data_IF_897626398407
#
_entry.id   IF_897626398407
#
_cell.length_a   1.000
_cell.length_b   1.000
_cell.length_c   1.000
_cell.angle_alpha   90.00
_cell.angle_beta   90.00
_cell.angle_gamma   90.00
#
_symmetry.space_group_name_H-M   'P 1'
#
loop_
_entity.id
_entity.type
_entity.pdbx_description
1 polymer ?
#
# COMPACT_ATOMS: atom_id res chain seq x y z
N UNK A 1 11.10 -7.24 -27.14
CA UNK A 1 11.03 -6.21 -26.00
C UNK A 1 9.67 -5.88 -25.68
N UNK A 2 8.38 -6.50 -25.99
CA UNK A 2 6.79 -6.85 -25.39
C UNK A 2 7.35 -7.50 -23.94
N UNK A 3 8.36 -8.64 -24.20
CA UNK A 3 8.29 -9.38 -23.39
C UNK A 3 8.79 -9.07 -21.75
N UNK A 4 9.67 -7.94 -22.25
CA UNK A 4 10.46 -7.34 -21.21
C UNK A 4 9.36 -6.48 -19.95
N UNK A 5 8.71 -6.23 -20.65
CA UNK A 5 7.41 -4.83 -19.83
C UNK A 5 6.57 -6.09 -19.10
N UNK A 6 6.02 -7.11 -19.71
CA UNK A 6 5.06 -8.41 -19.54
C UNK A 6 5.82 -8.79 -17.82
N UNK A 7 7.12 -9.02 -17.76
CA UNK A 7 7.22 -9.22 -16.62
C UNK A 7 7.69 -8.20 -15.16
N UNK A 8 7.30 -7.02 -16.01
CA UNK A 8 7.87 -5.86 -14.86
C UNK A 8 6.34 -5.73 -14.01
N UNK A 9 7.02 -6.02 -11.98
CA UNK A 9 5.48 -5.96 -11.37
C UNK A 9 4.49 -4.66 -11.09
N UNK A 10 4.95 -3.96 -12.22
CA UNK A 10 3.92 -2.10 -12.52
C UNK A 10 3.67 -1.59 -13.11
N UNK A 11 3.68 -2.28 -13.93
CA UNK A 11 3.39 -2.08 -15.27
C UNK A 11 1.99 -1.61 -15.55
N UNK A 12 1.15 -2.09 -14.48
CA UNK A 12 -0.33 -0.77 -14.75
C UNK A 12 -0.35 0.30 -13.49
N UNK A 13 -0.05 1.39 -14.21
CA UNK A 13 -0.87 3.07 -13.98
C UNK A 13 -0.65 3.06 -12.20
N UNK A 14 -0.24 3.92 -12.22
CA UNK A 14 -1.59 4.94 -11.67
C UNK A 14 -0.90 5.72 -10.49
N UNK A 15 -0.64 5.06 -9.43
CA UNK A 15 -0.92 5.09 -8.08
C UNK A 15 0.12 5.71 -7.40
N UNK A 16 0.46 6.87 -7.85
CA UNK A 16 1.54 7.13 -6.84
C UNK A 16 1.51 8.63 -6.93
N UNK A 17 1.49 9.09 -5.05
CA UNK A 17 1.92 10.56 -4.91
C UNK A 17 2.77 11.03 -5.31
N UNK A 18 2.52 12.96 -5.51
CA UNK A 18 3.76 13.50 -6.35
C UNK A 18 4.49 14.05 -4.44
N UNK A 19 4.20 13.70 -3.23
CA UNK A 19 4.81 13.50 -2.40
C UNK A 19 5.01 11.69 -1.97
N UNK A 20 5.35 11.17 -2.51
CA UNK A 20 5.51 9.59 -2.41
C UNK A 20 6.47 8.88 -1.68
N UNK A 21 5.73 8.67 -0.59
CA UNK A 21 6.27 7.92 0.62
C UNK A 21 5.99 6.58 0.71
N UNK A 22 6.05 5.09 0.65
CA UNK A 22 5.26 4.01 0.10
C UNK A 22 4.46 3.70 1.33
N UNK A 23 4.66 4.03 2.70
CA UNK A 23 4.13 4.15 3.70
C UNK A 23 3.19 5.37 4.17
N UNK A 24 3.32 6.27 3.71
CA UNK A 24 2.20 7.68 3.92
C UNK A 24 1.38 7.64 3.82
N UNK A 25 0.54 7.64 4.72
CA UNK A 25 -1.07 7.15 5.01
C UNK A 25 -1.43 8.79 5.67
N UNK A 26 -2.46 9.10 5.48
CA UNK A 26 -3.24 10.51 6.27
C UNK A 26 -4.31 10.27 6.53
N UNK A 27 -5.11 10.69 7.65
CA UNK A 27 -6.34 10.65 7.90
C UNK A 27 -6.73 11.94 8.67
N UNK A 28 -8.34 12.33 8.21
CA UNK A 28 -8.52 13.73 8.37
C UNK A 28 -10.20 13.42 8.97
N UNK A 29 -10.77 13.32 9.92
CA UNK A 29 -12.51 14.12 10.39
C UNK A 29 -12.32 15.17 10.04
N UNK A 30 -13.50 15.77 8.98
CA UNK A 30 -13.93 16.71 8.33
C UNK A 30 -15.25 16.83 8.81
N UNK A 31 -15.55 18.29 8.27
CA UNK A 31 -17.18 18.94 8.76
C UNK A 31 -17.35 20.11 7.30
N UNK A 32 -17.53 19.10 6.43
CA UNK A 32 -18.17 19.68 5.31
C UNK A 32 -19.01 20.69 5.23
N UNK A 33 -19.28 21.85 4.82
CA UNK A 33 -20.26 23.24 5.16
C UNK A 33 -20.66 23.64 4.22
N UNK A 34 -19.95 23.68 2.90
CA UNK A 34 -20.01 24.07 1.72
C UNK A 34 -19.19 23.28 0.31
N UNK A 35 -19.65 23.70 -0.77
CA UNK A 35 -18.75 22.95 -1.78
C UNK A 35 -17.38 22.92 -1.63
N UNK A 36 -16.97 22.31 -1.98
CA UNK A 36 -15.51 22.13 -2.25
C UNK A 36 -15.17 23.01 -3.93
N UNK A 37 -14.39 22.97 -3.55
CA UNK A 37 -13.26 23.64 -4.92
C UNK A 37 -12.73 21.73 -5.50
N UNK A 38 -13.14 22.31 -7.22
CA UNK A 38 -13.02 21.24 -8.13
C UNK A 38 -11.41 21.02 -8.08
N UNK A 39 -10.82 19.42 -7.92
CA UNK A 39 -9.24 19.02 -7.05
C UNK A 39 -9.40 17.38 -7.88
N UNK A 40 -8.26 17.04 -7.83
CA UNK A 40 -7.97 15.93 -8.45
C UNK A 40 -6.20 15.78 -7.60
N UNK A 41 -6.14 14.17 -6.57
CA UNK A 41 -4.72 14.37 -6.01
C UNK A 41 -4.52 12.81 -6.95
N UNK A 42 -3.11 13.29 -6.84
CA UNK A 42 -2.14 11.90 -7.26
C UNK A 42 -2.14 10.72 -6.19
N UNK A 43 -2.78 10.72 -5.29
CA UNK A 43 -3.29 9.50 -4.41
C UNK A 43 -4.01 9.10 -4.27
N UNK A 44 -4.57 8.17 -4.00
CA UNK A 44 -6.05 6.99 -3.40
C UNK A 44 -6.54 7.75 -2.53
N UNK A 45 -7.81 7.68 -2.62
CA UNK A 45 -8.56 8.65 -1.43
C UNK A 45 -9.61 6.73 -1.14
N UNK A 46 -9.97 7.06 0.20
CA UNK A 46 -11.56 6.68 0.54
C UNK A 46 -11.72 7.46 1.89
N UNK A 47 -13.75 7.98 1.20
CA UNK A 47 -13.94 9.11 2.11
C UNK A 47 -15.16 7.73 2.55
N UNK A 48 -15.34 7.67 3.87
CA UNK A 48 -16.52 7.30 4.06
C UNK A 48 -17.60 8.53 5.04
N UNK A 49 -18.89 8.69 4.61
CA UNK A 49 -19.88 9.24 5.09
C UNK A 49 -20.31 9.01 6.45
N UNK A 50 -19.92 9.66 7.28
CA UNK A 50 -20.11 9.41 8.67
C UNK A 50 -21.75 9.77 9.22
N UNK A 51 -21.79 10.92 9.07
CA UNK A 51 -23.67 11.75 8.90
C UNK A 51 -23.16 12.62 8.50
N UNK A 52 -24.99 12.89 7.52
CA UNK A 52 -25.20 14.08 6.56
C UNK A 52 -25.68 13.02 4.85
N UNK A 53 -25.99 14.10 4.48
CA UNK A 53 -26.24 13.65 2.71
C UNK A 53 -25.41 14.76 1.90
N UNK A 54 -25.28 14.89 0.81
CA UNK A 54 -24.55 15.66 -0.11
C UNK A 54 -24.94 14.81 -1.62
N UNK A 55 -23.89 15.38 -2.29
CA UNK A 55 -23.75 15.22 -3.81
C UNK A 55 -21.92 15.54 -3.68
N UNK A 56 -21.29 14.02 -4.80
CA UNK A 56 -20.12 14.48 -5.40
C UNK A 56 -20.31 14.36 -6.56
N UNK A 57 -19.59 15.48 -6.94
CA UNK A 57 -19.16 15.44 -8.22
C UNK A 57 -17.96 14.45 -8.93
N UNK A 58 -17.50 13.42 -9.50
CA UNK A 58 -16.55 12.90 -10.14
C UNK A 58 -16.32 12.88 -11.54
N UNK A 59 -15.22 13.35 -12.60
CA UNK A 59 -15.26 13.77 -13.50
C UNK A 59 -16.22 13.61 -14.43
N UNK A 60 -17.07 14.65 -13.86
CA UNK A 60 -18.55 15.38 -14.47
C UNK A 60 -19.64 14.98 -14.41
N UNK A 61 -19.84 13.90 -13.74
CA UNK A 61 -20.85 12.94 -13.05
C UNK A 61 -21.25 13.08 -11.43
N UNK A 62 -22.45 13.49 -11.29
CA UNK A 62 -23.10 13.69 -10.02
C UNK A 62 -23.49 12.99 -9.11
N UNK A 63 -22.81 12.42 -8.16
CA UNK A 63 -23.55 11.33 -7.35
C UNK A 63 -23.72 11.06 -6.33
N UNK A 64 -25.19 10.60 -5.44
CA UNK A 64 -25.51 11.63 -4.55
C UNK A 64 -25.16 10.74 -3.37
N UNK A 65 -24.14 11.06 -2.28
CA UNK A 65 -23.83 10.51 -1.14
C UNK A 65 -24.60 10.69 0.54
N UNK A 66 -24.79 10.00 0.98
CA UNK A 66 -25.53 9.79 2.12
C UNK A 66 -24.33 8.74 3.45
N UNK A 67 -25.16 8.74 4.67
CA UNK A 67 -24.85 8.60 5.77
C UNK A 67 -24.34 7.01 5.29
N UNK A 68 -22.98 6.65 6.02
CA UNK A 68 -22.95 5.12 5.06
C UNK A 68 -21.97 4.98 4.13
N UNK A 69 -22.02 5.49 3.27
CA UNK A 69 -21.48 5.72 1.93
C UNK A 69 -20.31 5.40 2.09
N UNK A 70 -19.49 4.45 1.15
CA UNK A 70 -17.77 4.62 1.40
C UNK A 70 -17.68 4.75 -0.26
N UNK A 71 -16.91 6.06 -0.07
CA UNK A 71 -15.97 6.45 -1.26
C UNK A 71 -14.58 5.78 -1.57
N UNK A 72 -14.56 5.07 -3.06
CA UNK A 72 -12.60 4.56 -3.27
C UNK A 72 -13.05 5.94 -4.55
N UNK A 73 -12.06 6.86 -4.49
CA UNK A 73 -11.22 7.54 -5.58
C UNK A 73 -10.04 7.26 -5.75
N UNK A 74 -9.70 6.84 -7.19
CA UNK A 74 -8.21 6.96 -7.75
C UNK A 74 -7.27 8.39 -8.54
N UNK A 75 -6.70 8.41 -8.55
CA UNK A 75 -6.10 9.67 -9.10
C UNK A 75 -6.24 10.04 -10.26
N UNK A 76 -7.23 9.46 -11.01
CA UNK A 76 -7.84 10.20 -12.19
C UNK A 76 -9.06 11.06 -12.08
N UNK A 77 -9.63 10.46 -11.01
CA UNK A 77 -10.53 11.22 -9.97
C UNK A 77 -10.96 12.81 -10.38
N UNK A 78 -11.31 13.49 -11.10
CA UNK A 78 -11.44 14.85 -10.55
C UNK A 78 -12.56 14.97 -9.87
N UNK A 79 -12.85 15.29 -8.57
CA UNK A 79 -13.42 15.23 -8.02
C UNK A 79 -13.70 16.28 -7.08
N UNK A 80 -15.06 16.64 -6.51
CA UNK A 80 -15.37 17.68 -5.44
C UNK A 80 -16.90 17.66 -5.12
N UNK A 81 -16.94 17.36 -3.18
CA UNK A 81 -17.77 17.77 -3.16
C UNK A 81 -18.93 18.40 -3.02
N UNK A 82 -20.32 18.24 -2.97
CA UNK A 82 -20.80 19.67 -3.43
C UNK A 82 -22.18 19.45 -2.50
N UNK A 83 -23.13 20.35 -1.58
CA UNK A 83 -23.73 20.73 -0.48
C UNK A 83 -25.24 21.41 -1.21
N UNK A 84 -26.26 21.10 -0.81
CA UNK A 84 -27.19 21.96 -0.99
C UNK A 84 -27.06 22.88 0.54
N UNK A 85 -27.87 23.91 0.00
CA UNK A 85 -27.72 25.12 1.45
C UNK A 85 -28.10 24.21 2.30
N UNK A 86 -27.50 24.30 3.80
CA UNK A 86 -27.88 23.88 5.20
C UNK A 86 -27.66 22.47 5.23
N UNK A 87 -27.25 21.91 3.87
CA UNK A 87 -26.20 20.16 4.17
C UNK A 87 -25.30 20.67 5.04
N UNK A 88 -25.00 19.47 5.93
CA UNK A 88 -23.35 19.11 6.16
C UNK A 88 -22.91 17.92 6.32
N UNK A 89 -21.92 17.60 5.76
CA UNK A 89 -21.42 16.34 5.68
C UNK A 89 -20.46 16.39 6.83
N UNK A 90 -20.46 15.23 7.91
CA UNK A 90 -18.83 14.39 8.59
C UNK A 90 -18.31 13.74 7.43
N UNK A 91 -17.16 13.52 7.44
CA UNK A 91 -16.66 12.53 6.31
C UNK A 91 -14.87 12.20 7.20
N UNK A 92 -14.52 10.70 7.41
CA UNK A 92 -13.32 10.46 7.27
C UNK A 92 -12.99 10.56 6.16
N UNK A 93 -11.75 11.25 5.65
CA UNK A 93 -11.18 11.14 4.61
C UNK A 93 -9.70 10.57 4.78
N UNK A 94 -9.42 9.77 3.70
CA UNK A 94 -8.16 8.67 3.79
C UNK A 94 -7.19 8.76 2.39
N UNK A 95 -6.39 9.12 3.01
CA UNK A 95 -5.29 9.23 1.80
C UNK A 95 -4.37 9.00 1.85
N UNK A 96 -3.81 7.72 0.79
CA UNK A 96 -2.33 6.78 0.88
C UNK A 96 -2.34 6.35 -0.58
N UNK A 97 -0.80 6.54 -0.53
CA UNK A 97 0.09 5.69 -2.26
C UNK A 97 -0.75 4.39 -2.53
N UNK A 98 -0.69 4.18 -3.51
CA UNK A 98 -1.08 2.60 -3.70
C UNK A 98 0.30 1.59 -3.80
N UNK A 99 1.65 2.28 -3.94
CA UNK A 99 2.72 1.84 -3.04
C UNK A 99 2.15 1.20 -1.43
N UNK A 100 1.88 1.35 -1.12
CA UNK A 100 1.34 1.22 0.08
C UNK A 100 0.92 -0.52 0.10
N UNK A 101 -0.13 -0.49 -0.58
CA UNK A 101 -1.05 -1.51 -1.33
C UNK A 101 -0.20 -3.17 -1.70
N UNK A 102 0.90 -2.59 -2.28
CA UNK A 102 1.47 -3.29 -3.29
C UNK A 102 2.78 -3.88 -2.17
N UNK A 103 3.03 -3.65 -0.89
CA UNK A 103 3.97 -4.09 -0.18
C UNK A 103 3.19 -5.36 0.63
N UNK A 104 1.92 -4.79 0.72
CA UNK A 104 0.88 -6.42 1.19
C UNK A 104 0.53 -7.30 0.14
N UNK A 105 0.55 -7.39 -1.18
CA UNK A 105 0.15 -8.10 -1.90
C UNK A 105 1.15 -9.32 -1.74
N UNK A 106 1.14 -10.31 -2.03
CA UNK A 106 1.90 -11.79 -1.82
C UNK A 106 2.03 -12.40 -3.40
N UNK A 107 0.72 -12.00 -3.83
CA UNK A 107 0.43 -12.44 -5.51
C UNK A 107 0.35 -10.91 -5.88
N UNK A 108 0.80 -10.75 -6.95
CA UNK A 108 0.86 -9.46 -7.74
C UNK A 108 0.00 -9.60 -9.02
N UNK A 109 -0.28 -10.97 -9.38
CA UNK A 109 -1.46 -10.78 -10.53
C UNK A 109 -2.97 -10.98 -10.35
N UNK A 110 -3.22 -11.60 -8.83
CA UNK A 110 -4.34 -11.59 -8.07
C UNK A 110 -4.44 -9.66 -8.00
N UNK A 111 -3.65 -8.46 -7.44
CA UNK A 111 -3.84 -7.42 -6.79
C UNK A 111 -3.81 -6.99 -8.38
N UNK A 112 -3.62 -7.31 -9.51
CA UNK A 112 -3.76 -6.30 -11.11
C UNK A 112 -5.06 -6.59 -11.07
N UNK A 113 -5.47 -7.84 -11.30
CA UNK A 113 -6.95 -7.95 -11.15
C UNK A 113 -7.82 -7.61 -10.71
N UNK A 114 -7.68 -7.69 -8.97
CA UNK A 114 -8.51 -6.77 -7.84
C UNK A 114 -8.24 -5.15 -8.60
N UNK A 115 -7.32 -4.39 -8.82
CA UNK A 115 -7.40 -3.24 -9.18
C UNK A 115 -7.85 -2.81 -10.31
N UNK A 116 -8.13 -3.71 -11.24
CA UNK A 116 -8.86 -3.69 -12.81
C UNK A 116 -10.29 -3.94 -12.43
N UNK A 117 -10.70 -4.83 -11.64
CA UNK A 117 -12.14 -5.10 -11.11
C UNK A 117 -12.46 -3.76 -10.78
N UNK A 118 -11.65 -2.65 -9.74
CA UNK A 118 -12.31 -1.95 -9.07
C UNK A 118 -12.35 -0.56 -9.67
N UNK A 119 -11.56 -0.60 -11.25
CA UNK A 119 -11.46 0.21 -11.98
C UNK A 119 -12.91 0.42 -12.83
N UNK A 120 -13.39 -0.79 -13.02
CA UNK A 120 -14.45 -0.96 -13.83
C UNK A 120 -15.95 -0.76 -12.82
N UNK A 121 -15.27 -0.58 -11.34
CA UNK A 121 -16.60 -0.29 -10.24
C UNK A 121 -16.81 0.99 -10.21
N UNK A 122 -18.39 1.24 -9.87
CA UNK A 122 -18.55 1.92 -9.31
C UNK A 122 -17.65 2.26 -8.46
N UNK A 123 -17.31 3.98 -7.95
CA UNK A 123 -16.45 4.51 -6.90
C UNK A 123 -17.07 4.90 -5.72
N UNK A 124 -18.56 4.70 -5.67
CA UNK A 124 -19.44 4.59 -4.52
C UNK A 124 -20.01 3.12 -3.96
N UNK A 125 -19.73 2.61 -2.46
CA UNK A 125 -20.23 1.38 -2.14
C UNK A 125 -21.46 1.85 -0.89
N UNK A 126 -23.15 1.95 -1.11
CA UNK A 126 -23.61 1.74 0.37
C UNK A 126 -23.63 0.81 1.32
N UNK A 127 -22.75 0.76 2.34
CA UNK A 127 -23.02 0.14 3.36
C UNK A 127 -24.31 -0.22 3.83
N UNK A 128 -24.65 -1.43 4.50
CA UNK A 128 -25.57 -2.03 5.45
C UNK A 128 -25.22 -1.43 6.81
N UNK A 129 -25.79 -1.95 7.58
CA UNK A 129 -25.68 -1.28 9.03
C UNK A 129 -24.17 -2.26 9.71
N UNK A 130 -24.77 -3.57 9.30
CA UNK A 130 -23.22 -4.31 10.48
C UNK A 130 -21.93 -4.00 9.14
N UNK A 131 -22.31 -3.79 8.01
CA UNK A 131 -20.71 -3.34 7.21
C UNK A 131 -20.26 -1.81 7.98
N UNK A 132 -21.30 -1.11 8.15
CA UNK A 132 -21.18 0.30 8.48
C UNK A 132 -20.25 0.68 9.80
N UNK A 133 -20.45 -0.18 10.55
CA UNK A 133 -19.72 -0.37 11.72
C UNK A 133 -18.42 -1.39 11.61
N UNK A 134 -17.91 -2.11 11.05
CA UNK A 134 -16.68 -2.23 10.57
C UNK A 134 -15.84 -1.59 10.16
N UNK A 135 -16.26 -0.49 8.65
CA UNK A 135 -15.70 0.50 8.13
C UNK A 135 -15.27 1.80 9.25
N UNK A 136 -16.54 2.03 10.17
CA UNK A 136 -16.08 2.72 11.17
C UNK A 136 -15.11 2.70 11.74
N UNK A 137 -14.97 1.11 12.51
CA UNK A 137 -14.27 0.85 13.64
C UNK A 137 -12.74 0.70 12.56
N UNK A 138 -12.78 0.26 11.55
CA UNK A 138 -11.63 0.79 10.75
C UNK A 138 -11.09 2.23 11.03
N UNK A 139 -11.95 3.34 10.44
CA UNK A 139 -11.40 4.43 9.97
C UNK A 139 -11.41 4.98 11.66
N UNK A 140 -11.83 4.87 12.60
CA UNK A 140 -11.45 4.94 13.88
C UNK A 140 -10.06 4.88 14.78
N UNK A 141 -9.76 2.96 14.70
CA UNK A 141 -8.51 2.93 14.34
C UNK A 141 -7.77 3.81 13.64
N UNK A 142 -7.38 3.95 12.42
CA UNK A 142 -6.32 4.61 11.72
C UNK A 142 -6.33 5.79 12.45
N UNK A 143 -7.27 6.47 12.81
CA UNK A 143 -7.34 7.65 12.88
C UNK A 143 -6.79 7.83 14.49
N UNK A 144 -7.31 6.98 15.41
CA UNK A 144 -6.17 7.01 16.36
C UNK A 144 -4.96 6.74 16.95
N UNK A 145 -4.70 5.87 16.00
CA UNK A 145 -2.83 5.97 15.72
C UNK A 145 -2.22 6.98 15.32
N UNK A 146 -2.90 7.70 14.05
CA UNK A 146 -2.28 8.92 13.85
C UNK A 146 -2.28 9.98 14.36
N UNK A 147 -3.68 10.32 15.45
CA UNK A 147 -3.12 11.09 15.99
C UNK A 147 -2.34 10.96 17.58
N UNK A 148 -2.36 9.79 17.98
CA UNK A 148 -1.08 9.50 19.34
C UNK A 148 0.47 9.03 18.33
N UNK A 149 0.86 10.26 17.29
CA UNK A 149 1.97 10.31 17.03
C UNK A 149 2.67 8.89 17.16
N UNK A 150 2.14 7.51 17.06
CA UNK A 150 3.23 6.78 17.17
C UNK A 150 3.76 6.32 15.82
N UNK A 151 4.86 6.66 15.55
CA UNK A 151 6.14 6.39 14.59
C UNK A 151 5.96 5.56 14.74
N UNK A 152 5.56 4.29 15.27
CA UNK A 152 6.06 2.68 15.44
C UNK A 152 4.36 1.61 14.52
N UNK A 153 3.95 2.65 13.84
CA UNK A 153 2.78 1.27 13.19
C UNK A 153 2.27 2.03 11.77
N UNK A 154 3.56 2.08 11.01
CA UNK A 154 3.27 1.87 10.01
C UNK A 154 2.77 0.73 9.03
N UNK A 155 3.12 -0.56 9.49
CA UNK A 155 2.62 -1.73 9.28
C UNK A 155 1.00 -1.79 9.78
N UNK A 156 0.68 -1.47 10.85
CA UNK A 156 -0.95 -1.45 11.29
C UNK A 156 -1.46 -0.78 10.19
N UNK A 157 -1.61 0.24 10.22
CA UNK A 157 -1.82 0.99 8.98
C UNK A 157 -1.89 0.95 7.74
N UNK A 158 -0.74 0.25 6.80
CA UNK A 158 -0.93 -0.88 6.06
C UNK A 158 -1.85 -1.77 5.79
N UNK A 159 -2.11 -2.49 6.99
CA UNK A 159 -2.65 -3.26 6.94
C UNK A 159 -4.03 -2.92 7.24
N UNK A 160 -4.34 -2.14 8.36
CA UNK A 160 -5.80 -1.03 8.38
C UNK A 160 -7.00 -1.23 6.51
N UNK A 161 -5.85 -0.22 5.83
CA UNK A 161 -6.17 0.23 4.67
C UNK A 161 -6.13 -0.96 3.45
N UNK A 162 -5.49 -2.35 3.48
CA UNK A 162 -5.82 -3.26 3.17
C UNK A 162 -6.85 -3.53 3.17
N UNK A 163 -7.28 -3.59 4.77
CA UNK A 163 -8.63 -4.89 5.22
C UNK A 163 -10.31 -3.61 4.16
N UNK A 164 -9.52 -2.38 4.54
CA UNK A 164 -10.54 -1.01 4.03
C UNK A 164 -10.70 -1.18 2.44
N UNK A 165 -9.81 -1.46 1.90
CA UNK A 165 -9.67 -2.26 0.23
C UNK A 165 -10.52 -3.43 -0.11
N UNK A 166 -10.01 -4.37 0.92
CA UNK A 166 -10.40 -5.73 0.42
C UNK A 166 -12.03 -6.00 0.66
N UNK A 167 -12.72 -4.67 1.81
CA UNK A 167 -13.81 -4.63 2.01
C UNK A 167 -14.41 -4.19 0.86
N UNK A 168 -14.10 -3.17 0.69
CA UNK A 168 -14.57 -2.02 -0.72
C UNK A 168 -14.82 -3.08 -1.52
N UNK A 169 -13.91 -4.26 -2.25
CA UNK A 169 -13.94 -4.91 -3.21
C UNK A 169 -15.03 -6.31 -3.28
N UNK A 170 -14.65 -6.54 -2.18
CA UNK A 170 -15.84 -7.51 -1.47
C UNK A 170 -17.12 -7.70 -1.85
N UNK A 171 -17.60 -6.11 -1.15
CA UNK A 171 -19.14 -6.16 -1.53
C UNK A 171 -19.17 -5.26 -2.87
N UNK A 172 -18.57 -4.63 -3.69
CA UNK A 172 -18.77 -4.16 -4.76
C UNK A 172 -18.88 -5.03 -5.65
N UNK A 173 -18.08 -6.43 -5.68
CA UNK A 173 -18.71 -7.60 -6.25
C UNK A 173 -19.95 -8.37 -6.23
N UNK A 174 -20.48 -8.29 -5.35
CA UNK A 174 -22.43 -8.66 -4.61
C UNK A 174 -22.93 -7.68 -5.28
N UNK A 175 -22.54 -6.91 -6.07
CA UNK A 175 -23.34 -5.68 -6.71
C UNK A 175 -23.13 -6.11 -7.99
N UNK A 176 -24.62 -5.75 -8.60
CA UNK A 176 -25.04 -6.25 -10.28
C UNK A 176 -24.27 -5.21 -11.20
N UNK A 177 -23.42 -5.81 -11.47
CA UNK A 177 -22.68 -4.89 -11.98
C UNK A 177 -23.87 -3.49 -13.31
N UNK A 178 -24.16 -2.57 -12.89
CA UNK A 178 -24.83 -1.46 -13.42
C UNK A 178 -23.64 -0.88 -13.85
N UNK A 179 -23.94 -1.18 -15.66
CA UNK A 179 -22.86 0.20 -16.45
C UNK A 179 -23.38 1.44 -16.18
N UNK A 180 -22.44 2.23 -15.35
CA UNK A 180 -22.88 3.45 -15.03
C UNK A 180 -22.72 4.55 -16.61
N UNK A 181 -23.56 5.04 -17.21
CA UNK A 181 -23.04 6.09 -18.31
C UNK A 181 -22.07 6.69 -17.61
N UNK A 182 -20.81 5.93 -18.84
CA UNK A 182 -19.55 7.33 -18.22
C UNK A 182 -19.79 8.27 -19.43
N UNK A 183 -19.36 9.64 -18.58
CA UNK A 183 -19.36 10.42 -19.80
C UNK A 183 -18.27 10.42 -20.45
N UNK A 184 -18.16 11.37 -21.42
CA UNK A 184 -16.56 11.87 -22.19
C UNK A 184 -15.59 12.16 -21.52
N UNK A 185 -15.66 12.59 -20.58
CA UNK A 185 -14.81 13.47 -19.74
C UNK A 185 -14.16 12.24 -19.14
N UNK A 186 -14.84 11.38 -18.35
CA UNK A 186 -14.17 10.04 -18.01
C UNK A 186 -13.38 9.30 -18.38
N UNK A 187 -14.08 8.50 -19.71
CA UNK A 187 -13.53 7.66 -21.07
C UNK A 187 -12.37 8.45 -21.21
N UNK A 188 -11.62 10.25 -21.53
CA UNK A 188 -10.91 10.85 -22.57
C UNK A 188 -9.40 10.40 -21.05
N UNK A 189 -10.02 10.49 -19.53
CA UNK A 189 -9.03 10.65 -18.44
C UNK A 189 -8.31 9.19 -18.41
N UNK A 190 -9.54 8.26 -18.44
CA UNK A 190 -9.32 6.64 -18.41
C UNK A 190 -8.49 6.39 -19.85
N UNK A 191 -8.55 6.48 -21.08
CA UNK A 191 -7.91 6.38 -21.83
C UNK A 191 -6.54 6.89 -21.81
N UNK A 192 -6.25 8.14 -21.21
CA UNK A 192 -5.11 8.46 -21.03
C UNK A 192 -4.26 7.74 -20.12
N UNK A 193 -4.62 7.23 -18.79
CA UNK A 193 -4.78 6.17 -18.25
C UNK A 193 -4.11 5.26 -18.13
N UNK A 194 -4.71 4.40 -19.70
CA UNK A 194 -4.56 3.23 -19.96
C UNK A 194 -3.27 3.13 -21.02
N UNK A 195 -3.57 4.09 -21.83
CA UNK A 195 -2.84 4.49 -22.79
C UNK A 195 -1.17 4.84 -22.95
N UNK A 196 -0.90 5.62 -21.61
CA UNK A 196 0.29 6.64 -21.51
C UNK A 196 1.80 5.97 -22.08
N UNK A 197 1.75 4.97 -21.94
CA UNK A 197 3.39 4.26 -22.38
C UNK A 197 3.40 4.27 -24.03
N UNK A 198 2.13 4.15 -24.73
CA UNK A 198 2.61 3.98 -26.10
C UNK A 198 2.42 5.51 -26.38
N UNK A 199 2.90 5.52 -27.73
CA UNK A 199 3.17 6.98 -28.59
C UNK A 199 1.97 7.38 -29.01
N UNK A 200 1.37 7.89 -27.42
CA UNK A 200 0.10 8.29 -27.59
C UNK A 200 0.02 9.80 -28.06
N UNK A 201 -1.03 10.35 -29.27
CA UNK A 201 -1.16 12.03 -29.30
C UNK A 201 -2.06 12.21 -29.27
N UNK A 202 -2.97 13.26 -29.56
CA UNK A 202 -4.34 13.92 -28.90
C UNK A 202 -5.12 13.23 -30.27
N UNK A 203 -4.46 13.34 -31.29
CA UNK A 203 -4.82 12.64 -32.14
C UNK A 203 -5.90 10.90 -32.47
N UNK A 204 -4.76 10.21 -31.37
CA UNK A 204 -5.24 9.16 -32.01
C UNK A 204 -6.35 8.98 -30.83
N UNK A 205 -5.70 9.75 -29.29
CA UNK A 205 -7.00 9.93 -28.79
C UNK A 205 -8.87 10.13 -29.00
N UNK A 206 -8.44 11.07 -29.79
CA UNK A 206 -9.72 11.80 -30.31
C UNK A 206 -10.39 10.65 -31.23
N UNK A 207 -9.16 9.92 -32.40
CA UNK A 207 -9.78 8.97 -33.52
C UNK A 207 -10.08 7.74 -32.73
N UNK A 208 -9.51 7.36 -31.58
CA UNK A 208 -9.93 5.81 -30.40
C UNK A 208 -11.48 5.93 -30.04
N UNK A 209 -11.78 7.32 -29.45
CA UNK A 209 -12.52 7.94 -28.75
C UNK A 209 -14.18 8.25 -29.85
N UNK A 210 -13.57 8.74 -31.31
CA UNK A 210 -14.05 8.81 -32.13
C UNK A 210 -14.89 10.19 -31.81
N UNK A 211 -14.02 11.10 -31.33
CA UNK A 211 -14.24 12.64 -30.94
C UNK A 211 -12.91 13.47 -31.51
N UNK A 212 -13.60 14.58 -31.89
CA UNK A 212 -12.48 15.92 -32.60
C UNK A 212 -11.97 16.21 -31.71
N UNK A 213 -10.92 16.06 -32.06
CA UNK A 213 -9.09 16.54 -31.23
C UNK A 213 -9.90 18.25 -30.29
N UNK A 214 -10.25 18.26 -30.90
CA UNK A 214 -10.89 20.13 -30.08
C UNK A 214 -11.97 20.26 -29.11
N UNK A 215 -12.78 19.34 -29.67
CA UNK A 215 -13.31 18.79 -28.13
C UNK A 215 -13.14 18.07 -27.08
N UNK A 216 -11.70 16.93 -27.32
CA UNK A 216 -11.21 16.81 -26.46
C UNK A 216 -10.52 17.35 -25.25
N UNK A 217 -9.68 18.38 -26.55
CA UNK A 217 -9.05 19.87 -25.59
C UNK A 217 -9.98 20.18 -24.87
N UNK A 218 -10.69 20.59 -25.25
CA UNK A 218 -11.50 21.80 -24.32
C UNK A 218 -12.51 20.87 -23.25
N UNK A 219 -12.46 19.56 -23.39
CA UNK A 219 -13.39 18.48 -22.33
C UNK A 219 -11.59 18.85 -21.19
N UNK A 220 -10.73 17.95 -21.79
CA UNK A 220 -9.55 18.23 -20.87
C UNK A 220 -9.15 19.18 -19.59
N UNK A 221 -8.87 20.61 -20.77
CA UNK A 221 -9.19 21.90 -20.22
C UNK A 221 -10.03 22.07 -18.74
N UNK A 222 -10.86 21.90 -19.38
CA UNK A 222 -12.64 22.40 -18.11
C UNK A 222 -12.46 21.54 -17.27
N UNK A 223 -12.08 20.33 -17.55
CA UNK A 223 -11.98 19.24 -16.01
C UNK A 223 -10.66 19.13 -15.61
N UNK A 224 -9.72 19.82 -15.78
CA UNK A 224 -8.32 19.50 -15.49
C UNK A 224 -6.94 20.59 -15.12
N UNK A 225 -7.44 21.45 -15.96
CA UNK A 225 -6.80 23.09 -16.13
C UNK A 225 -5.77 22.92 -16.69
N UNK A 226 -5.45 21.53 -17.75
CA UNK A 226 -4.38 21.03 -18.07
C UNK A 226 -4.45 20.55 -19.99
N UNK A 227 -3.45 20.70 -20.90
CA UNK A 227 -3.72 20.07 -21.78
C UNK A 227 -3.46 18.77 -21.74
N UNK A 228 -3.71 17.98 -23.04
CA UNK A 228 -3.62 17.05 -23.60
C UNK A 228 -2.40 16.27 -22.56
N UNK A 229 -0.93 17.00 -23.10
CA UNK A 229 0.33 16.90 -23.29
C UNK A 229 0.88 16.92 -21.74
N UNK A 230 0.01 17.42 -21.00
CA UNK A 230 0.18 17.79 -19.57
C UNK A 230 -0.12 16.55 -18.61
N UNK A 231 -1.65 16.67 -18.73
CA UNK A 231 -1.97 15.23 -18.08
C UNK A 231 -1.55 13.82 -18.59
N UNK A 232 -0.96 13.80 -19.95
CA UNK A 232 -0.02 12.23 -20.43
C UNK A 232 1.20 12.66 -19.30
N UNK A 233 2.01 13.78 -19.37
CA UNK A 233 3.06 14.16 -18.66
C UNK A 233 2.98 13.36 -17.16
N UNK A 234 2.07 14.27 -16.46
CA UNK A 234 1.71 13.73 -15.17
C UNK A 234 1.64 12.44 -15.32
N UNK A 235 0.63 11.69 -15.54
CA UNK A 235 0.49 9.99 -15.71
C UNK A 235 1.83 9.30 -15.71
N UNK A 236 2.64 9.99 -17.12
CA UNK A 236 3.68 9.21 -17.18
C UNK A 236 5.10 9.37 -15.99
N UNK A 237 4.85 10.92 -15.20
CA UNK A 237 6.15 11.28 -14.22
C UNK A 237 5.48 10.50 -12.89
N UNK A 238 4.15 10.52 -12.51
CA UNK A 238 4.02 9.92 -11.33
C UNK A 238 3.77 8.43 -11.60
N UNK A 239 4.25 7.71 -13.01
CA UNK A 239 4.51 5.77 -12.74
C UNK A 239 6.07 6.45 -12.98
N UNK A 240 7.31 6.93 -13.10
CA UNK A 240 7.90 7.31 -12.79
C UNK A 240 8.88 7.17 -11.59
N UNK A 241 8.02 7.86 -10.75
CA UNK A 241 8.16 8.52 -9.63
C UNK A 241 8.43 6.83 -8.71
N UNK A 242 7.09 5.93 -9.13
CA UNK A 242 7.36 4.96 -8.93
C UNK A 242 8.42 3.93 -9.09
N UNK A 243 8.88 3.85 -9.87
CA UNK A 243 9.91 2.69 -10.59
C UNK A 243 10.57 3.36 -10.46
N UNK A 244 11.10 4.67 -9.51
CA UNK A 244 12.92 5.06 -8.96
C UNK A 244 13.14 4.64 -7.96
N UNK A 245 12.01 4.10 -7.04
CA UNK A 245 12.57 3.25 -5.80
C UNK A 245 13.01 1.62 -6.39
N UNK A 246 13.07 1.20 -7.59
CA UNK A 246 14.18 -0.08 -8.10
C UNK A 246 15.36 0.51 -8.23
N UNK A 247 16.64 0.42 -7.52
CA UNK A 247 17.84 0.30 -7.52
C UNK A 247 18.48 -0.45 -8.87
N UNK A 248 17.86 -1.75 -9.45
CA UNK A 248 17.83 -2.07 -10.56
C UNK A 248 17.26 -1.99 -11.76
N UNK A 249 16.78 -0.79 -11.76
CA UNK A 249 16.52 -0.05 -12.86
C UNK A 249 17.00 1.44 -12.97
N UNK A 250 17.47 1.75 -14.58
CA UNK A 250 18.07 3.19 -14.57
C UNK A 250 17.39 4.05 -14.79
N UNK A 251 17.55 5.48 -14.97
CA UNK A 251 16.58 6.55 -14.97
C UNK A 251 16.19 6.39 -17.09
N UNK A 252 16.98 5.82 -17.64
CA UNK A 252 16.48 5.99 -19.35
C UNK A 252 16.01 4.86 -19.21
N UNK A 253 16.05 3.46 -18.71
CA UNK A 253 15.23 2.45 -18.57
C UNK A 253 13.62 2.92 -18.06
N UNK A 254 13.55 3.86 -17.08
CA UNK A 254 12.48 4.03 -16.24
C UNK A 254 11.86 4.85 -17.41
N UNK A 255 12.71 6.16 -17.99
CA UNK A 255 12.05 6.61 -19.15
C UNK A 255 11.10 5.87 -20.52
N UNK A 256 11.88 5.13 -20.85
CA UNK A 256 11.21 4.29 -21.81
C UNK A 256 9.86 3.81 -21.11
N UNK A 257 10.48 2.71 -20.15
CA UNK A 257 9.09 2.31 -19.79
C UNK A 257 7.77 2.94 -19.09
N UNK A 258 7.93 4.35 -18.91
CA UNK A 258 7.03 5.20 -18.96
C UNK A 258 6.30 5.60 -20.27
N UNK A 259 6.48 5.51 -21.54
CA UNK A 259 6.61 6.05 -22.84
C UNK A 259 7.22 6.99 -23.09
N UNK A 260 7.93 7.56 -22.60
CA UNK A 260 9.15 8.44 -23.01
C UNK A 260 9.88 8.06 -24.43
N UNK A 261 10.25 8.78 -25.58
CA UNK A 261 11.00 8.16 -26.73
C UNK A 261 12.20 8.51 -26.60
N UNK A 262 12.90 9.63 -25.24
CA UNK A 262 13.95 10.11 -24.99
C UNK A 262 14.68 10.01 -23.96
N UNK A 263 15.73 9.98 -23.48
CA UNK A 263 15.89 10.46 -21.86
C UNK A 263 15.99 11.75 -21.67
N UNK A 264 16.18 12.48 -22.85
CA UNK A 264 16.37 14.18 -22.61
C UNK A 264 14.80 14.55 -22.23
N UNK A 265 13.66 14.12 -23.02
CA UNK A 265 12.63 14.68 -22.89
C UNK A 265 11.95 13.81 -21.40
N UNK A 266 12.22 12.55 -21.12
CA UNK A 266 11.95 12.51 -19.86
C UNK A 266 12.47 13.17 -18.84
N UNK A 267 13.62 13.25 -18.92
CA UNK A 267 14.51 14.37 -17.74
C UNK A 267 13.65 16.05 -17.63
N UNK A 268 13.73 16.48 -18.84
CA UNK A 268 13.24 17.61 -18.95
C UNK A 268 11.67 17.33 -18.27
N UNK A 269 10.80 16.87 -18.60
CA UNK A 269 9.24 16.61 -17.72
C UNK A 269 9.65 16.36 -16.40
N UNK A 270 9.98 15.51 -15.98
CA UNK A 270 10.36 15.02 -14.76
C UNK A 270 10.99 16.35 -13.82
N UNK A 271 11.93 16.88 -14.37
CA UNK A 271 12.07 18.52 -13.65
C UNK A 271 11.39 19.59 -13.61
N UNK A 272 10.53 19.68 -14.93
CA UNK A 272 9.30 20.55 -14.92
C UNK A 272 8.66 20.01 -13.86
N UNK A 273 8.01 19.32 -13.74
CA UNK A 273 6.88 18.51 -12.49
C UNK A 273 7.23 18.81 -10.99
N UNK A 274 8.31 18.13 -11.11
CA UNK A 274 8.99 17.81 -9.90
C UNK A 274 9.90 19.04 -9.25
N UNK A 275 10.85 19.99 -9.70
CA UNK A 275 11.92 20.58 -9.33
C UNK A 275 13.31 20.29 -9.84
N UNK A 276 13.45 19.29 -9.91
CA UNK A 276 14.92 18.13 -9.64
C UNK A 276 14.61 17.17 -10.74
N UNK A 277 15.89 16.41 -10.98
CA UNK A 277 15.94 15.69 -11.62
C UNK A 277 16.17 13.88 -11.37
N UNK A 278 15.82 12.96 -12.16
CA UNK A 278 15.31 11.36 -11.71
C UNK A 278 16.44 11.27 -10.57
N UNK A 279 17.69 11.25 -10.85
CA UNK A 279 18.88 10.91 -10.78
C UNK A 279 18.97 11.73 -8.92
N UNK A 280 18.60 13.04 -8.77
CA UNK A 280 18.40 13.66 -7.25
C UNK A 280 17.30 13.26 -6.61
N UNK A 281 16.04 12.91 -7.35
CA UNK A 281 15.00 12.91 -6.71
C UNK A 281 15.44 11.47 -6.32
N UNK A 282 15.69 10.42 -6.54
CA UNK A 282 15.88 9.45 -5.87
C UNK A 282 17.25 9.18 -5.29
N UNK A 283 17.93 9.83 -4.44
CA UNK A 283 18.94 9.93 -4.13
C UNK A 283 18.04 10.76 -2.54
N UNK A 284 17.87 12.01 -2.80
CA UNK A 284 16.54 12.10 -1.88
C UNK A 284 15.53 11.27 -1.11
N UNK A 285 14.83 10.41 -1.91
CA UNK A 285 14.17 9.27 -1.25
C UNK A 285 15.10 8.44 -0.59
N UNK A 286 16.26 7.97 -1.09
CA UNK A 286 17.15 7.14 -0.39
C UNK A 286 17.73 7.51 0.98
N UNK A 287 18.15 9.30 0.60
CA UNK A 287 18.90 10.07 2.10
C UNK A 287 17.31 10.05 2.73
N UNK A 288 15.86 10.67 2.72
CA UNK A 288 14.99 10.67 3.37
C UNK A 288 14.65 9.52 3.70
N UNK A 289 14.82 7.97 2.78
CA UNK A 289 14.65 7.10 3.75
C UNK A 289 15.79 6.03 5.02
N UNK A 290 16.88 6.89 4.46
CA UNK A 290 17.83 6.69 5.10
C UNK A 290 17.87 7.69 6.43
N UNK A 291 17.63 8.73 6.33
CA UNK A 291 17.53 10.05 7.39
C UNK A 291 15.86 9.48 8.48
N UNK A 292 15.18 8.87 8.01
CA UNK A 292 14.09 8.34 8.72
C UNK A 292 14.38 7.09 9.00
N UNK A 293 15.22 6.29 8.40
CA UNK A 293 15.45 4.98 9.67
C UNK A 293 16.30 5.46 10.69
N UNK A 294 15.59 6.05 11.63
CA UNK A 294 15.51 5.74 13.03
C UNK A 294 15.07 4.41 13.22
N UNK A 295 15.72 2.91 12.82
CA UNK A 295 15.86 2.04 12.99
C UNK A 295 15.00 1.53 13.87
N UNK A 296 13.73 1.25 14.15
CA UNK A 296 12.88 1.17 14.89
C UNK A 296 13.05 -0.71 15.52
N UNK A 297 12.39 -0.27 16.53
CA UNK A 297 12.43 -2.01 17.35
C UNK A 297 11.81 -2.78 16.53
N UNK A 298 10.71 -2.81 15.49
CA UNK A 298 10.05 -3.83 14.51
C UNK A 298 11.36 -4.28 13.45
N UNK A 299 11.56 -3.15 12.81
CA UNK A 299 12.66 -3.65 12.09
C UNK A 299 14.08 -4.61 12.39
N UNK A 300 14.22 -3.73 13.62
CA UNK A 300 15.15 -4.80 14.25
C UNK A 300 14.72 -6.07 14.75
N UNK A 301 13.43 -6.31 14.97
CA UNK A 301 12.48 -7.28 15.35
C UNK A 301 12.44 -8.71 13.79
N UNK A 302 11.86 -7.73 13.02
CA UNK A 302 11.99 -8.55 11.62
C UNK A 302 13.01 -8.98 10.90
N UNK A 303 13.98 -8.09 11.13
CA UNK A 303 15.77 -8.64 10.70
C UNK A 303 16.18 -10.25 11.34
N UNK A 304 15.98 -9.73 13.25
CA UNK A 304 16.03 -11.29 13.56
C UNK A 304 15.31 -12.31 13.69
N UNK A 305 14.12 -12.02 12.93
CA UNK A 305 13.31 -13.28 12.46
C UNK A 305 13.17 -13.90 10.52
N UNK A 306 14.01 -13.00 10.46
CA UNK A 306 14.26 -13.47 9.14
C UNK A 306 15.94 -14.28 9.02
N UNK A 307 16.67 -13.92 10.19
CA UNK A 307 17.73 -13.97 10.37
C UNK A 307 18.48 -15.26 11.44
N UNK A 308 17.09 -15.73 12.43
CA UNK A 308 17.68 -16.46 13.42
C UNK A 308 17.98 -17.56 13.27
N UNK A 309 17.85 -18.64 11.72
CA UNK A 309 18.45 -19.64 11.61
C UNK A 309 20.43 -19.36 11.85
N UNK A 310 20.87 -18.20 11.18
CA UNK A 310 22.12 -18.41 11.47
C UNK A 310 23.06 -18.15 12.57
N UNK A 311 24.11 -18.00 12.92
CA UNK A 311 24.49 -17.88 13.49
C UNK A 311 24.73 -16.03 14.06
N UNK A 312 23.58 -15.83 14.15
CA UNK A 312 23.29 -14.40 14.38
C UNK A 312 24.00 -14.08 16.48
N UNK A 313 24.69 -12.49 15.94
CA UNK A 313 24.54 -11.90 17.31
C UNK A 313 24.40 -10.88 17.32
N UNK A 314 24.08 -9.91 18.40
CA UNK A 314 23.98 -8.69 18.70
C UNK A 314 25.10 -7.76 17.75
N UNK A 315 26.24 -7.89 18.19
CA UNK A 315 27.78 -7.38 16.73
C UNK A 315 26.96 -7.46 15.49
N UNK A 316 26.84 -8.56 15.16
CA UNK A 316 26.52 -9.16 13.58
C UNK A 316 25.28 -8.10 13.25
N UNK A 317 24.39 -8.19 13.88
CA UNK A 317 23.12 -7.38 13.59
C UNK A 317 23.47 -5.56 13.83
N UNK A 318 24.33 -5.32 15.09
CA UNK A 318 24.92 -3.87 14.68
C UNK A 318 25.40 -3.75 13.76
N UNK A 319 26.14 -4.51 13.28
CA UNK A 319 27.05 -4.11 11.97
C UNK A 319 26.40 -4.54 10.36
N UNK A 320 25.89 -5.14 10.33
CA UNK A 320 24.44 -5.17 9.56
C UNK A 320 23.25 -4.17 8.93
N UNK A 321 23.17 -3.88 10.38
CA UNK A 321 22.05 -2.99 10.48
C UNK A 321 22.64 -0.91 10.46
N UNK A 322 24.27 -1.16 11.07
CA UNK A 322 24.70 0.19 10.79
C UNK A 322 23.90 0.94 12.03
N UNK A 323 23.69 0.07 13.62
CA UNK A 323 23.41 0.80 14.54
C UNK A 323 24.38 0.23 15.67
N UNK A 324 24.16 0.88 16.37
CA UNK A 324 25.42 0.78 17.29
C UNK A 324 24.22 -0.76 18.47
N UNK A 325 25.06 -1.32 19.62
CA UNK A 325 24.42 -2.69 19.97
C UNK A 325 23.32 -1.99 21.18
N UNK A 326 23.85 -0.93 21.72
CA UNK A 326 23.18 -0.26 22.57
C UNK A 326 22.26 0.55 22.75
N UNK A 327 22.12 1.22 21.02
CA UNK A 327 20.67 1.38 20.54
C UNK A 327 19.68 0.37 20.27
N UNK A 328 19.83 -0.78 19.62
CA UNK A 328 19.48 -2.01 18.87
C UNK A 328 18.75 -2.41 20.36
N UNK A 329 19.60 -2.65 21.41
CA UNK A 329 19.01 -3.13 23.19
C UNK A 329 17.68 -2.37 23.61
N UNK A 330 18.04 -0.96 23.70
CA UNK A 330 17.52 0.19 23.98
C UNK A 330 15.88 0.38 23.26
N UNK A 331 15.31 0.56 21.74
CA UNK A 331 14.94 0.05 21.26
C UNK A 331 13.97 -0.91 21.46
N UNK A 332 14.68 -2.35 21.62
CA UNK A 332 13.59 -3.69 21.70
C UNK A 332 13.44 -3.82 23.10
N UNK A 333 13.92 -2.84 24.21
CA UNK A 333 13.38 -2.97 25.78
C UNK A 333 11.86 -2.02 25.34
N UNK A 334 12.59 -0.84 25.23
CA UNK A 334 11.52 -0.02 25.43
C UNK A 334 9.95 -0.65 24.35
N UNK A 335 10.05 -1.18 23.11
CA UNK A 335 9.17 -1.72 22.44
C UNK A 335 8.42 -2.95 22.95
N UNK A 336 9.64 -3.65 23.08
CA UNK A 336 9.10 -5.31 23.42
C UNK A 336 9.35 -6.25 25.07
N UNK A 337 9.92 -5.07 26.10
CA UNK A 337 10.51 -5.21 27.35
C UNK A 337 11.39 -6.54 27.12
N UNK A 338 12.19 -6.64 26.09
CA UNK A 338 13.12 -7.72 26.12
C UNK A 338 14.41 -7.04 25.32
N UNK A 339 15.54 -7.73 25.74
CA UNK A 339 16.45 -7.55 24.63
C UNK A 339 16.97 -8.51 23.58
N UNK A 340 17.74 -8.35 22.48
CA UNK A 340 17.94 -8.81 21.67
C UNK A 340 18.34 -10.53 21.90
N UNK A 341 19.23 -10.77 22.42
CA UNK A 341 18.93 -12.13 22.58
C UNK A 341 17.49 -12.59 23.25
N UNK A 342 16.81 -12.19 24.43
CA UNK A 342 15.64 -12.67 24.35
C UNK A 342 14.68 -13.17 23.44
N UNK A 343 14.33 -11.93 22.51
CA UNK A 343 13.74 -12.28 21.25
C UNK A 343 14.31 -13.41 20.46
N UNK A 344 15.48 -13.17 19.97
CA UNK A 344 16.14 -14.28 19.22
C UNK A 344 16.01 -15.99 19.97
N UNK A 345 16.09 -15.90 21.00
CA UNK A 345 15.63 -16.94 21.59
C UNK A 345 14.10 -17.41 21.43
N UNK A 346 13.10 -16.51 21.70
CA UNK A 346 11.73 -16.60 21.80
C UNK A 346 11.45 -17.06 20.43
N UNK A 347 11.87 -16.83 19.09
CA UNK A 347 11.77 -16.47 17.96
C UNK A 347 11.76 -18.12 17.56
N UNK A 348 13.12 -18.50 18.36
CA UNK A 348 13.66 -20.17 17.88
C UNK A 348 12.93 -20.78 19.01
N UNK A 349 12.33 -20.76 19.70
CA UNK A 349 11.78 -21.35 20.51
C UNK A 349 10.38 -21.63 20.27
N UNK A 350 9.78 -20.26 19.89
CA UNK A 350 8.43 -20.71 19.22
C UNK A 350 8.35 -21.31 17.67
N UNK A 351 9.50 -21.35 17.03
CA UNK A 351 9.24 -22.27 15.72
C UNK A 351 9.94 -23.56 15.88
N UNK A 352 10.33 -24.12 16.51
CA UNK A 352 10.80 -24.97 17.22
C UNK A 352 9.87 -26.02 17.92
N UNK A 353 9.07 -25.58 18.83
CA UNK A 353 7.57 -25.60 18.98
C UNK A 353 7.09 -26.17 17.96
N UNK A 354 6.96 -25.29 17.15
CA UNK A 354 5.56 -25.51 15.94
C UNK A 354 6.60 -26.68 14.93
N UNK A 355 7.57 -26.83 14.92
CA UNK A 355 8.21 -28.07 13.98
C UNK A 355 8.22 -29.16 14.55
N UNK A 356 8.08 -29.56 16.09
CA UNK A 356 7.86 -30.86 16.81
C UNK A 356 6.96 -31.53 16.84
N UNK A 357 5.65 -30.37 16.13
CA UNK A 357 4.47 -31.42 16.07
C UNK A 357 3.93 -31.61 14.90
N UNK A 358 4.33 -30.86 13.48
CA UNK A 358 4.17 -30.46 12.64
C UNK A 358 4.95 -30.94 11.03
N UNK A 359 6.17 -31.85 12.02
CA UNK A 359 7.39 -32.41 11.43
C UNK A 359 7.82 -33.58 11.52
N UNK A 360 7.97 -34.75 10.77
CA UNK A 360 8.79 -35.85 11.14
C UNK A 360 9.93 -35.84 11.53
N UNK A 361 10.74 -35.15 12.50
CA UNK A 361 11.99 -34.75 12.22
C UNK A 361 12.73 -35.01 13.70
N UNK A 362 13.92 -35.49 13.97
CA UNK A 362 14.59 -35.47 15.44
C UNK A 362 13.92 -34.12 16.06
N UNK A 363 14.62 -34.22 17.61
CA UNK A 363 14.84 -32.96 18.29
C UNK A 363 16.07 -32.32 17.91
N UNK A 364 17.00 -33.45 17.48
CA UNK A 364 18.51 -32.89 17.36
C UNK A 364 18.45 -31.63 16.14
N UNK A 365 18.01 -32.34 14.77
CA UNK A 365 17.82 -31.89 14.04
C UNK A 365 17.20 -30.38 13.99
N UNK A 366 15.68 -30.43 14.64
CA UNK A 366 15.12 -28.95 14.54
C UNK A 366 15.79 -28.02 16.05
N UNK A 367 16.47 -28.43 16.54
CA UNK A 367 17.79 -27.47 17.16
C UNK A 367 18.37 -27.14 16.12
N UNK A 368 19.31 -27.53 15.04
CA UNK A 368 20.06 -26.93 14.24
C UNK A 368 19.24 -26.31 13.16
N UNK A 369 18.26 -26.63 12.91
CA UNK A 369 17.39 -25.93 11.95
C UNK A 369 16.50 -24.66 12.37
N UNK A 370 15.94 -24.39 13.62
CA UNK A 370 16.25 -23.02 14.64
C UNK A 370 17.31 -22.08 14.85
N UNK A 371 18.74 -22.85 14.91
CA UNK A 371 19.72 -21.98 14.71
C UNK A 371 20.38 -22.24 16.23
N UNK A 372 20.11 -23.30 16.89
CA UNK A 372 21.03 -23.67 18.03
C UNK A 372 22.39 -24.44 17.95
N UNK A 373 23.45 -24.18 18.17
CA UNK A 373 25.02 -24.89 18.13
C UNK A 373 24.78 -26.09 18.65
N UNK A 374 24.04 -26.35 19.91
CA UNK A 374 23.77 -27.11 20.63
C UNK A 374 22.82 -27.71 21.31
N UNK A 375 22.38 -29.17 21.03
CA UNK A 375 20.96 -29.51 21.55
C UNK A 375 20.67 -29.56 22.87
N UNK A 376 21.64 -29.56 23.63
CA UNK A 376 21.28 -29.14 25.49
C UNK A 376 20.39 -28.15 25.40
N UNK A 377 21.41 -26.93 24.91
CA UNK A 377 20.91 -25.38 25.16
C UNK A 377 19.18 -25.67 24.57
N UNK A 378 19.21 -25.99 23.60
CA UNK A 378 17.54 -26.01 22.71
C UNK A 378 16.61 -26.74 24.08
N UNK A 379 17.23 -27.29 24.10
CA UNK A 379 16.29 -28.70 25.29
C UNK A 379 15.99 -27.59 27.23
N UNK A 380 17.54 -27.16 27.08
CA UNK A 380 17.23 -26.03 28.38
C UNK A 380 16.24 -25.04 28.63
N UNK A 381 16.77 -24.46 27.58
CA UNK A 381 15.77 -23.27 27.14
C UNK A 381 14.37 -23.42 26.76
N UNK A 382 13.82 -24.90 26.31
CA UNK A 382 12.28 -24.75 25.73
C UNK A 382 11.85 -25.37 27.19
N UNK A 383 12.82 -26.13 27.92
CA UNK A 383 11.90 -26.75 29.37
C UNK A 383 11.77 -25.99 30.29
N UNK A 384 12.37 -24.67 30.19
CA UNK A 384 12.37 -23.22 30.99
C UNK A 384 11.18 -22.40 30.53
N UNK A 385 10.70 -22.40 29.18
CA UNK A 385 9.96 -21.99 28.41
C UNK A 385 8.81 -22.43 28.40
N UNK A 386 8.43 -23.22 28.48
CA UNK A 386 7.61 -24.09 27.80
C UNK A 386 6.83 -25.18 29.21
N UNK A 387 7.97 -25.32 30.42
CA UNK A 387 7.40 -26.72 31.83
C UNK A 387 7.69 -27.52 31.30
N UNK A 388 7.86 -28.28 29.97
CA UNK A 388 8.13 -29.96 29.13
C UNK A 388 9.69 -29.70 28.87
N UNK A 389 9.71 -30.61 28.67
CA UNK A 389 11.24 -31.00 27.39
C UNK A 389 10.19 -31.29 26.10
N UNK A 390 11.14 -31.16 24.92
CA UNK A 390 10.77 -31.21 23.44
C UNK A 390 9.94 -32.15 23.46
N UNK A 391 10.40 -33.38 23.80
CA UNK A 391 10.16 -35.26 23.99
C UNK A 391 8.64 -34.96 24.31
N UNK A 392 8.46 -34.86 25.45
CA UNK A 392 7.37 -34.81 26.43
C UNK A 392 6.34 -33.71 25.64
N UNK A 393 6.74 -32.71 25.30
CA UNK A 393 6.03 -31.98 24.36
C UNK A 393 5.27 -32.27 22.77
N UNK A 394 6.36 -33.07 22.58
CA UNK A 394 5.73 -33.77 21.19
C UNK A 394 4.66 -34.97 21.34
N UNK A 395 4.91 -35.34 22.59
CA UNK A 395 4.44 -36.99 23.14
C UNK A 395 2.76 -36.83 23.50
N UNK A 396 2.80 -35.48 24.36
CA UNK A 396 1.55 -34.68 24.38
C UNK A 396 0.85 -34.40 23.45
N UNK A 397 1.06 -33.60 22.79
CA UNK A 397 0.49 -32.97 21.55
C UNK A 397 0.02 -34.26 20.31
N UNK A 398 1.03 -35.58 19.86
CA UNK A 398 0.36 -36.21 19.20
C UNK A 398 -0.54 -37.22 20.31
N UNK A 399 -0.90 -37.52 21.74
CA UNK A 399 -1.94 -38.43 22.31
C UNK A 399 -3.32 -37.20 22.02
N UNK A 400 -3.14 -36.05 22.26
CA UNK A 400 -4.35 -35.21 21.97
C UNK A 400 -4.99 -35.21 20.84
N UNK A 401 -4.25 -35.61 19.60
CA UNK A 401 -4.37 -35.65 18.05
C UNK A 401 -4.95 -37.03 17.62
N UNK A 402 -4.50 -37.85 18.45
CA UNK A 402 -5.49 -39.16 18.60
C UNK A 402 -6.95 -39.39 19.49
N UNK A 403 -6.78 -38.70 20.40
CA UNK A 403 -8.62 -39.18 21.17
C UNK A 403 -9.26 -37.48 20.60
N UNK A 404 -9.04 -36.83 19.26
CA UNK A 404 -10.19 -35.73 18.24
C UNK A 404 -10.08 -36.85 17.07
N UNK A 405 -9.92 -38.12 17.45
CA UNK A 405 -10.05 -39.08 16.00
C UNK A 405 -10.56 -40.30 16.00
N UNK A 406 -11.27 -40.46 17.21
CA UNK A 406 -12.19 -41.66 17.81
C UNK A 406 -13.84 -40.54 18.29
#
# INVERSE_FOLDING_TARGET
>A
MEQFFDNLPYVSSDYISENFHPNQLRIQQETIRADEAIHHKNEVEFIYICSGSGSILINGNLFSVTTGDLLFLQPYHVNALRLQPGQVLTIYRITFSLGLLLLISTNRQEYLAAIKQVEDARPILSLTKPQRKQVLFLCNEIYIEKQQNHEMNNNLNVSLVAFLTYIFQHYQQKLTPTKQPRNLAWEILEFIQVYYRSPLTLAILAEKLQLEPKLVKKILYQLTGASFQENLNRTRIRNAVALLQFEELSSNQIGKICGYQTEANFYKAFKRLLGVTPAVYRQEQISYNSSQTRMDAWEIYLYIQENYRRDLTLKKAAEELNVSEKKINQLLRETFAKNFKEILLAIRLQIGKNLLTSVDKTIKEISYIVGFQEVSLFRRHFKKCYGSTPKQYALSHKQQLSTLKN
#
